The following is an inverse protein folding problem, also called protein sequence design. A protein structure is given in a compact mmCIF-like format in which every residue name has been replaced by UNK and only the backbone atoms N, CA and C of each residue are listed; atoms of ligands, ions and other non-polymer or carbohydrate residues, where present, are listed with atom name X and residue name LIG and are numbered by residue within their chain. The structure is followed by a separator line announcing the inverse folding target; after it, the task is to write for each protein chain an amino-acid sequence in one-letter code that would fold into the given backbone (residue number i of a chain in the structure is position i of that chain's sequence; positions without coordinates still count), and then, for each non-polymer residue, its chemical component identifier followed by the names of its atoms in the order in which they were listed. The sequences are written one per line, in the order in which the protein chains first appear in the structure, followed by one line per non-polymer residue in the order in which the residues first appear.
data_IF_621629184066
#
_entry.id   IF_621629184066
#
_cell.length_a   1.000
_cell.length_b   1.000
_cell.length_c   1.000
_cell.angle_alpha   90.00
_cell.angle_beta   90.00
_cell.angle_gamma   90.00
#
_symmetry.space_group_name_H-M   'P 1'
#
loop_
_entity.id
_entity.type
_entity.pdbx_description
1 polymer ?
#
# COMPACT_ATOMS: atom_id res chain seq x y z
N UNK A 1 -11.06 2.59 -14.44
CA UNK A 1 -11.26 1.00 -14.63
C UNK A 1 -10.83 0.14 -13.76
N UNK A 2 -11.67 -0.77 -13.30
CA UNK A 2 -11.26 -1.36 -11.31
C UNK A 2 -10.13 -2.32 -11.44
N UNK A 3 -9.27 -1.65 -9.94
CA UNK A 3 -8.18 -2.33 -10.43
C UNK A 3 -8.26 -3.43 -9.29
N UNK A 4 -6.98 -4.04 -8.79
CA UNK A 4 -6.35 -5.46 -8.33
C UNK A 4 -5.06 -4.77 -7.97
N UNK A 5 -4.67 -5.24 -6.37
CA UNK A 5 -3.60 -5.09 -5.71
C UNK A 5 -2.80 -6.45 -5.52
N UNK A 6 -1.63 -6.46 -5.70
CA UNK A 6 -0.74 -7.39 -4.53
C UNK A 6 -0.09 -6.70 -4.04
N UNK A 7 0.02 -6.52 -2.75
CA UNK A 7 0.94 -5.91 -1.98
C UNK A 7 2.24 -6.73 -0.99
N UNK A 8 2.77 -6.81 -1.85
CA UNK A 8 4.33 -7.07 -1.23
C UNK A 8 5.24 -6.21 -0.37
N UNK A 9 5.20 -7.33 0.74
CA UNK A 9 6.29 -6.94 2.03
C UNK A 9 7.59 -7.74 2.54
N UNK A 10 8.48 -7.19 2.38
CA UNK A 10 9.73 -8.35 2.90
C UNK A 10 9.97 -8.35 4.69
N UNK A 11 9.45 -10.18 5.27
CA UNK A 11 9.01 -10.00 6.67
C UNK A 11 10.96 -9.40 6.84
N UNK A 12 11.96 -9.87 5.96
CA UNK A 12 13.06 -9.83 6.60
C UNK A 12 14.17 -8.65 6.67
N UNK A 13 13.45 -7.70 6.20
CA UNK A 13 13.50 -6.02 6.33
C UNK A 13 14.06 -5.71 7.69
N UNK A 14 15.12 -5.19 7.81
CA UNK A 14 15.34 -4.11 9.17
C UNK A 14 14.62 -3.14 8.71
N UNK A 15 14.81 -2.57 10.51
CA UNK A 15 14.05 -1.24 10.70
C UNK A 15 12.53 -0.80 11.11
N UNK A 16 11.98 -0.01 11.57
CA UNK A 16 11.04 0.64 12.47
C UNK A 16 9.94 1.48 11.56
N UNK A 17 8.86 1.60 11.29
CA UNK A 17 8.54 2.94 10.87
C UNK A 17 7.17 3.03 11.66
N UNK A 18 6.90 4.30 12.06
CA UNK A 18 6.00 4.95 13.10
C UNK A 18 5.10 5.74 12.61
N UNK A 19 3.67 4.86 12.16
CA UNK A 19 2.88 5.80 11.79
C UNK A 19 1.74 5.00 12.16
N UNK A 20 -0.09 5.79 12.45
CA UNK A 20 -1.36 5.12 12.37
C UNK A 20 -1.71 4.18 11.12
N UNK A 21 -2.23 2.76 11.71
CA UNK A 21 -2.57 1.84 10.90
C UNK A 21 -3.49 2.76 10.16
N UNK A 22 -5.05 3.35 10.48
CA UNK A 22 -5.90 4.27 10.10
C UNK A 22 -5.77 5.68 10.39
N UNK A 23 -6.71 6.28 9.59
CA UNK A 23 -6.45 7.91 9.35
C UNK A 23 -6.73 8.71 10.95
N UNK A 24 -7.49 8.08 11.86
CA UNK A 24 -8.23 8.12 13.32
C UNK A 24 -7.55 7.45 14.22
N UNK A 25 -6.54 6.94 13.96
CA UNK A 25 -5.88 5.47 14.86
C UNK A 25 -4.73 6.33 15.80
N UNK A 26 -3.66 5.64 16.84
CA UNK A 26 -2.86 6.33 17.06
C UNK A 26 -1.83 5.79 16.46
N UNK A 27 -0.46 6.72 16.19
CA UNK A 27 0.54 6.59 15.87
C UNK A 27 1.28 4.71 16.50
N UNK A 28 1.45 3.77 15.69
CA UNK A 28 2.18 2.48 16.19
C UNK A 28 3.53 2.33 15.45
N UNK A 29 4.70 1.61 16.60
CA UNK A 29 6.18 1.17 15.76
C UNK A 29 5.69 -0.18 15.13
N UNK A 30 5.90 -0.12 14.02
CA UNK A 30 5.64 -1.51 13.03
C UNK A 30 7.05 -2.01 12.27
N UNK A 31 6.97 -3.14 12.72
CA UNK A 31 8.34 -3.58 11.22
C UNK A 31 7.53 -4.33 10.55
N UNK A 32 8.62 -5.39 9.61
CA UNK A 32 7.96 -5.65 8.03
C UNK A 32 6.91 -6.73 8.49
N UNK A 33 6.81 -7.44 9.97
CA UNK A 33 5.87 -8.35 9.77
C UNK A 33 4.71 -7.74 10.63
N UNK A 34 4.74 -6.66 11.40
CA UNK A 34 4.02 -6.44 11.93
C UNK A 34 3.19 -5.27 10.50
N UNK A 35 3.59 -4.45 9.31
CA UNK A 35 3.04 -4.28 8.24
C UNK A 35 2.08 -5.06 7.83
N UNK A 36 3.01 -5.96 7.31
CA UNK A 36 2.20 -6.95 6.55
C UNK A 36 0.76 -7.64 7.15
N UNK A 37 1.18 -7.96 8.65
CA UNK A 37 0.00 -8.73 9.28
C UNK A 37 -1.15 -6.66 9.43
N UNK A 38 -0.99 -5.96 9.40
CA UNK A 38 -1.98 -4.58 9.49
C UNK A 38 -2.72 -4.58 8.13
N UNK A 39 -1.82 -4.82 7.29
CA UNK A 39 -2.18 -4.33 5.51
C UNK A 39 -3.45 -5.47 5.67
N UNK A 40 -3.06 -6.91 6.28
CA UNK A 40 -4.21 -8.18 6.09
C UNK A 40 -5.43 -7.94 6.50
N UNK A 41 -5.24 -7.50 8.54
CA UNK A 41 -6.54 -6.83 8.69
C UNK A 41 -6.91 -5.84 8.26
N UNK A 42 -6.84 -5.29 7.89
CA UNK A 42 -7.34 -3.99 7.03
C UNK A 42 -8.26 -4.43 5.82
N UNK A 43 -7.43 -5.16 5.00
CA UNK A 43 -8.22 -6.00 3.50
C UNK A 43 -9.08 -6.31 4.24
N UNK A 44 -8.93 -7.46 5.14
CA UNK A 44 -10.14 -8.37 5.80
C UNK A 44 -11.57 -7.83 6.09
N UNK A 45 -10.81 -6.54 7.28
CA UNK A 45 -11.88 -5.36 7.65
C UNK A 45 -13.31 -4.88 6.82
N UNK A 46 -11.97 -4.55 5.69
CA UNK A 46 -12.91 -3.91 4.87
C UNK A 46 -13.06 -4.24 3.44
N UNK A 47 -13.19 -6.29 3.78
CA UNK A 47 -13.82 -6.79 2.65
C UNK A 47 -13.14 -6.90 1.27
N UNK A 48 -11.74 -6.39 1.41
CA UNK A 48 -11.42 -6.34 -0.10
C UNK A 48 -10.36 -7.56 -0.51
N UNK A 49 -10.63 -8.51 0.30
CA UNK A 49 -9.77 -9.81 -0.25
C UNK A 49 -9.85 -10.48 -2.37
N UNK A 50 -10.95 -9.93 -2.49
CA UNK A 50 -11.36 -10.36 -3.90
C UNK A 50 -10.43 -9.30 -4.73
N UNK A 51 -10.03 -8.02 -4.25
CA UNK A 51 -9.46 -7.02 -5.20
C UNK A 51 -7.26 -7.12 -4.33
N UNK A 52 -8.10 -7.41 -3.12
CA UNK A 52 -5.77 -6.93 -2.56
C UNK A 52 -5.69 -8.09 -1.59
N UNK A 53 -4.36 -8.53 -2.36
CA UNK A 53 -3.79 -9.63 -1.54
C UNK A 53 -2.13 -9.05 -1.16
N UNK A 54 -1.92 -9.81 -0.09
CA UNK A 54 -0.78 -9.28 0.69
C UNK A 54 0.43 -10.83 0.63
N UNK A 55 0.80 -10.33 0.28
CA UNK A 55 2.09 -11.49 -0.10
C UNK A 55 3.62 -10.99 0.49
N UNK A 56 4.15 -12.14 1.44
CA UNK A 56 5.73 -12.10 1.79
C UNK A 56 6.59 -12.33 0.47
N UNK A 57 7.37 -10.77 0.43
CA UNK A 57 8.48 -11.19 -0.90
C UNK A 57 9.76 -10.09 -0.67
N UNK A 58 10.69 -10.18 -1.53
CA UNK A 58 11.05 -8.98 -2.09
C UNK A 58 10.75 -7.58 -2.64
N UNK A 59 10.57 -6.66 -1.57
CA UNK A 59 9.68 -5.44 -2.10
C UNK A 59 10.17 -4.63 -2.84
N UNK A 60 11.76 -4.72 -2.82
CA UNK A 60 12.83 -4.35 -3.72
C UNK A 60 13.41 -3.40 -2.61
N UNK A 61 14.20 -2.86 -3.08
CA UNK A 61 15.32 -1.91 -2.05
C UNK A 61 15.94 -2.44 -0.63
N UNK A 62 16.16 -3.54 -0.70
CA UNK A 62 17.05 -4.30 0.13
C UNK A 62 18.25 -4.06 0.47
N UNK A 63 18.68 -2.94 0.03
CA UNK A 63 20.13 -2.14 0.42
C UNK A 63 19.79 -1.47 1.43
N UNK A 64 19.25 -1.21 1.88
CA UNK A 64 18.02 0.08 2.74
C UNK A 64 17.43 -0.30 4.02
N UNK A 65 17.59 0.97 4.79
CA UNK A 65 16.87 0.90 6.14
C UNK A 65 15.31 0.77 5.49
N UNK A 66 14.98 -1.06 6.00
CA UNK A 66 13.29 -0.34 5.92
C UNK A 66 12.51 -0.24 6.46
N UNK A 67 11.00 -0.96 7.22
CA UNK A 67 10.18 -1.75 6.15
C UNK A 67 10.07 -1.48 4.66
N UNK A 68 9.94 -1.61 3.16
CA UNK A 68 9.30 -1.34 2.44
C UNK A 68 8.67 -1.86 2.39
N UNK A 69 7.62 -1.16 0.76
CA UNK A 69 6.15 -1.83 0.61
C UNK A 69 6.00 -1.84 -0.98
N UNK A 70 5.86 -2.92 -1.46
CA UNK A 70 5.70 -2.36 -3.12
C UNK A 70 4.36 -3.18 -3.50
N UNK A 71 3.97 -2.55 -4.38
CA UNK A 71 2.20 -2.19 -4.88
C UNK A 71 2.40 -2.67 -6.65
N UNK A 72 1.83 -4.12 -6.98
CA UNK A 72 1.84 -4.66 -7.94
C UNK A 72 0.05 -4.11 -8.43
N UNK A 73 0.13 -3.40 -9.19
CA UNK A 73 -1.20 -2.91 -9.86
C UNK A 73 -1.77 -3.73 -10.85
N UNK A 74 -2.93 -4.47 -10.95
CA UNK A 74 -3.63 -5.58 -12.33
C UNK A 74 -4.99 -5.22 -12.53
N UNK A 75 -5.36 -5.19 -13.97
CA UNK A 75 -7.06 -5.40 -14.08
C UNK A 75 -7.84 -5.97 -13.33
N UNK A 76 -8.95 -5.31 -12.89
CA UNK A 76 -10.17 -6.41 -12.53
C UNK A 76 -10.58 -7.53 -14.00
N UNK A 77 -10.41 -8.96 -13.71
CA UNK A 77 -10.77 -9.19 -15.15
C UNK A 77 -12.66 -9.26 -15.10
N UNK A 78 -12.63 -9.45 -16.65
CA UNK A 78 -14.14 -9.60 -16.92
C UNK A 78 -14.95 -10.58 -16.03
N UNK A 79 -16.31 -10.17 -15.71
CA UNK A 79 -16.81 -11.57 -15.42
C UNK A 79 -16.87 -12.95 -16.09
N UNK A 80 -16.32 -13.85 -15.77
CA UNK A 80 -16.37 -14.81 -16.05
C UNK A 80 -15.09 -15.25 -16.82
N UNK A 81 -14.28 -14.24 -16.83
CA UNK A 81 -12.79 -14.31 -17.05
C UNK A 81 -11.49 -14.67 -16.15
N UNK A 82 -11.06 -15.07 -16.60
CA UNK A 82 -9.32 -15.81 -15.81
C UNK A 82 -8.82 -14.38 -15.86
N UNK A 83 -7.90 -14.31 -14.39
CA UNK A 83 -7.81 -12.89 -14.65
C UNK A 83 -5.51 -13.18 -15.04
N UNK A 84 -5.84 -12.11 -15.58
CA UNK A 84 -4.16 -12.06 -16.40
C UNK A 84 -3.20 -11.98 -15.30
N UNK A 85 -1.79 -11.90 -15.38
CA UNK A 85 -0.89 -11.55 -14.90
C UNK A 85 0.10 -10.17 -15.19
N UNK A 86 -0.70 -9.63 -16.16
CA UNK A 86 -0.09 -8.68 -16.53
C UNK A 86 -0.35 -7.12 -15.84
N UNK A 87 1.13 -6.48 -15.42
CA UNK A 87 1.29 -5.69 -14.54
C UNK A 87 0.71 -4.49 -15.34
N UNK A 88 -0.16 -3.72 -14.99
CA UNK A 88 -0.68 -2.22 -15.59
C UNK A 88 -0.23 -1.26 -14.84
N UNK A 89 0.61 -1.41 -13.43
CA UNK A 89 1.19 -0.39 -12.86
C UNK A 89 1.76 -1.22 -11.96
N UNK A 90 2.85 -0.48 -10.82
CA UNK A 90 3.76 -0.45 -10.41
C UNK A 90 3.98 0.94 -8.97
N UNK A 91 3.80 0.57 -7.84
CA UNK A 91 4.56 1.71 -6.99
C UNK A 91 5.14 1.28 -5.61
N UNK A 92 6.34 1.29 -5.55
CA UNK A 92 7.14 1.14 -4.56
C UNK A 92 7.56 2.20 -3.22
N UNK A 93 6.55 1.90 -2.04
CA UNK A 93 7.01 3.09 -1.09
C UNK A 93 8.51 2.90 -0.37
N UNK A 94 9.88 2.68 -0.71
CA UNK A 94 11.21 2.90 -0.32
C UNK A 94 11.41 4.21 0.08
N UNK A 95 11.93 3.99 1.58
CA UNK A 95 12.02 5.72 2.45
C UNK A 95 10.90 6.47 2.97
N UNK A 96 9.44 6.08 2.24
CA UNK A 96 8.22 7.02 2.14
C UNK A 96 6.99 6.36 2.98
N UNK A 97 7.43 5.41 3.57
CA UNK A 97 5.72 4.45 4.23
C UNK A 97 5.68 5.76 5.37
N UNK A 98 6.90 6.21 6.29
CA UNK A 98 7.03 7.23 7.29
C UNK A 98 6.13 8.75 6.89
N UNK A 99 6.36 8.97 6.15
CA UNK A 99 5.66 9.55 5.25
C UNK A 99 4.08 9.93 4.69
N UNK A 100 3.77 8.59 4.89
CA UNK A 100 2.30 8.33 4.50
C UNK A 100 1.01 8.66 5.94
N UNK A 101 0.32 9.67 5.90
CA UNK A 101 -0.71 9.99 6.88
C UNK A 101 -1.12 8.75 7.66
N UNK A 102 -1.31 7.50 6.94
CA UNK A 102 -1.59 6.15 7.52
C UNK A 102 -1.42 5.14 7.08
N UNK A 103 -1.18 3.78 7.36
CA UNK A 103 -1.01 2.31 6.68
C UNK A 103 -1.95 2.10 5.65
N UNK A 104 -3.33 2.87 6.02
CA UNK A 104 -4.27 2.56 4.94
C UNK A 104 -3.97 3.31 3.63
N UNK A 105 -3.17 4.38 3.50
CA UNK A 105 -3.06 5.46 2.68
C UNK A 105 -2.60 4.24 1.65
N UNK A 106 -1.81 3.22 1.60
CA UNK A 106 -1.14 2.30 1.14
C UNK A 106 -2.07 1.86 -0.43
N UNK A 107 -3.54 1.11 0.26
CA UNK A 107 -4.11 0.48 -0.17
C UNK A 107 -5.13 1.50 -1.42
N UNK A 108 -4.99 2.82 -0.53
CA UNK A 108 -6.46 3.76 -0.67
C UNK A 108 -5.81 4.49 -2.07
N UNK A 109 -5.12 4.65 -1.95
CA UNK A 109 -4.49 5.44 -3.32
C UNK A 109 -3.91 4.32 -4.60
N UNK A 110 -3.78 3.29 -3.87
CA UNK A 110 -3.57 2.60 -5.05
C UNK A 110 -4.84 1.96 -5.85
N UNK A 111 -6.28 1.39 -5.26
CA UNK A 111 -7.34 0.90 -5.24
C UNK A 111 -8.21 1.79 -5.99
N UNK A 112 -8.00 3.53 -5.93
CA UNK A 112 -8.58 4.86 -6.55
C UNK A 112 -8.11 4.87 -7.89
N UNK A 113 -8.93 4.82 -8.75
CA UNK A 113 -9.07 5.11 -10.73
C UNK A 113 -7.88 6.55 -10.37
N UNK A 114 -7.00 6.83 -10.16
CA UNK A 114 -5.90 7.93 -10.45
C UNK A 114 -7.22 9.44 -10.05
N UNK A 115 -8.23 9.70 -9.77
CA UNK A 115 -9.09 10.60 -9.98
C UNK A 115 -9.09 11.24 -8.44
N UNK A 116 -8.37 10.88 -7.58
CA UNK A 116 -8.40 10.94 -6.47
C UNK A 116 -7.15 12.28 -6.13
N UNK A 117 -6.55 12.21 -7.48
CA UNK A 117 -4.99 12.84 -6.77
C UNK A 117 -5.39 14.44 -7.20
N UNK A 118 -5.51 14.98 -5.84
CA UNK A 118 -5.65 16.80 -5.37
C UNK A 118 -7.39 16.57 -4.75
N UNK A 119 -7.45 16.68 -3.59
CA UNK A 119 -8.12 17.37 -2.97
C UNK A 119 -7.28 17.07 -1.13
N UNK A 120 -6.21 18.04 -1.09
CA UNK A 120 -5.69 18.43 -0.01
C UNK A 120 -4.18 18.92 0.50
N UNK A 121 -3.73 19.92 -0.88
CA UNK A 121 -2.98 20.18 -0.55
C UNK A 121 -3.09 22.30 -0.73
N UNK A 122 -2.46 22.93 -0.02
CA UNK A 122 -3.08 23.78 0.96
C UNK A 122 -2.64 25.18 -0.43
N UNK A 123 -2.52 26.41 -0.73
CA UNK A 123 -2.61 27.25 -1.61
C UNK A 123 -1.51 28.06 -0.71
N UNK A 124 0.00 28.45 -1.11
CA UNK A 124 0.50 28.97 -0.56
C UNK A 124 0.00 30.72 -0.50
N UNK A 125 -0.01 31.94 0.59
CA UNK A 125 -0.14 32.60 0.37
C UNK A 125 0.77 33.75 -0.61
N UNK A 126 0.52 34.82 -1.24
CA UNK A 126 1.15 35.69 -2.10
C UNK A 126 2.19 36.31 -1.42
N UNK A 127 3.06 37.18 -2.06
CA UNK A 127 3.96 38.24 -0.88
C UNK A 127 3.84 39.45 -0.72
#
# INVERSE_FOLDING_TARGET
MKRRLEITVCPLEPGIVVLPVTPAGAAERMNARAIARRLAALVDKRRLARRVSIREGCAGGCASDGPNVSVTIYPVPPPGERPDRVAIGWKTYVYSLATLDCLATVIDENLADGTRRRRGGRPSPPP
#
